data_IF_210043109655
#
_entry.id   IF_210043109655
#
_cell.length_a   1.000
_cell.length_b   1.000
_cell.length_c   1.000
_cell.angle_alpha   90.00
_cell.angle_beta   90.00
_cell.angle_gamma   90.00
#
_symmetry.space_group_name_H-M   'P 1'
#
loop_
_entity.id
_entity.type
_entity.pdbx_description
1 polymer ?
#
# COMPACT_ATOMS: atom_id res chain seq x y z
N UNK A 1 -11.97 22.31 17.56
CA UNK A 1 -11.85 22.43 18.81
C UNK A 1 -12.59 21.74 19.73
N UNK A 2 -11.85 20.15 20.61
CA UNK A 2 -11.85 19.20 20.82
C UNK A 2 -13.09 19.29 22.04
N UNK A 3 -13.92 18.95 22.26
CA UNK A 3 -14.94 19.34 23.91
C UNK A 3 -14.03 18.03 25.01
N UNK A 4 -13.73 18.96 26.44
CA UNK A 4 -13.52 18.07 27.43
C UNK A 4 -14.21 16.67 27.32
N UNK A 5 -15.44 16.57 26.98
CA UNK A 5 -15.88 15.67 27.58
C UNK A 5 -15.95 14.44 26.90
N UNK A 6 -15.18 14.61 25.12
CA UNK A 6 -15.05 13.77 24.58
C UNK A 6 -13.55 13.01 24.58
N UNK A 7 -12.66 13.66 25.11
CA UNK A 7 -11.45 13.42 26.21
C UNK A 7 -11.90 11.95 27.27
N UNK A 8 -12.79 12.61 28.37
CA UNK A 8 -13.16 11.40 29.40
C UNK A 8 -13.45 10.61 28.54
N UNK A 9 -14.64 10.70 27.98
CA UNK A 9 -15.41 9.34 27.45
C UNK A 9 -14.18 8.40 26.49
N UNK A 10 -13.41 9.10 25.55
CA UNK A 10 -12.28 8.26 25.04
C UNK A 10 -11.36 7.28 26.10
N UNK A 11 -10.97 7.73 27.32
CA UNK A 11 -10.52 7.27 27.80
C UNK A 11 -11.43 6.15 29.11
N UNK A 12 -12.47 6.56 29.33
CA UNK A 12 -13.20 5.39 30.12
C UNK A 12 -13.61 4.25 28.93
N UNK A 13 -13.81 4.64 27.29
CA UNK A 13 -14.02 3.46 26.38
C UNK A 13 -12.29 2.42 26.28
N UNK A 14 -11.60 3.35 26.48
CA UNK A 14 -10.52 2.35 26.38
C UNK A 14 -10.56 1.64 27.85
N UNK A 15 -10.17 1.85 28.68
CA UNK A 15 -10.47 1.34 30.23
C UNK A 15 -11.12 0.20 29.95
N UNK A 16 -12.66 -0.11 29.20
CA UNK A 16 -13.23 -0.90 29.29
C UNK A 16 -12.93 -1.50 28.50
N UNK A 17 -12.73 -1.51 26.97
CA UNK A 17 -11.72 -2.56 26.05
C UNK A 17 -10.69 -3.03 26.45
N UNK A 18 -9.51 -2.39 27.27
CA UNK A 18 -8.38 -2.89 27.74
C UNK A 18 -8.25 -3.93 28.94
N UNK A 19 -9.59 -3.58 29.56
CA UNK A 19 -9.92 -4.41 31.37
C UNK A 19 -10.64 -5.67 30.42
N UNK A 20 -11.57 -5.72 29.28
CA UNK A 20 -11.60 -6.83 28.79
C UNK A 20 -11.06 -7.97 27.82
N UNK A 21 -10.45 -8.95 28.72
CA UNK A 21 -9.62 -9.63 28.48
C UNK A 21 -9.09 -10.60 27.50
N UNK A 22 -10.69 -10.94 26.88
CA UNK A 22 -10.94 -11.16 25.43
C UNK A 22 -10.50 -10.45 23.82
N UNK A 23 -10.87 -8.92 24.75
CA UNK A 23 -10.82 -7.68 23.30
C UNK A 23 -9.52 -7.67 23.33
N UNK A 24 -8.85 -7.41 24.45
CA UNK A 24 -7.52 -7.15 24.72
C UNK A 24 -6.40 -8.44 23.87
N UNK A 25 -6.62 -9.60 24.07
CA UNK A 25 -6.13 -10.58 23.36
C UNK A 25 -6.11 -10.86 22.04
N UNK A 26 -7.78 -10.13 21.46
CA UNK A 26 -7.76 -10.22 19.92
C UNK A 26 -7.07 -8.92 19.23
N UNK A 27 -7.29 -7.86 19.93
CA UNK A 27 -6.55 -6.67 19.66
C UNK A 27 -5.16 -6.75 19.53
N UNK A 28 -4.25 -7.57 20.17
CA UNK A 28 -3.38 -7.82 20.49
C UNK A 28 -2.86 -8.69 19.72
N UNK A 29 -3.43 -9.82 19.19
CA UNK A 29 -3.41 -10.55 17.89
C UNK A 29 -3.08 -9.75 16.67
N UNK A 30 -3.94 -9.27 16.38
CA UNK A 30 -4.29 -8.31 14.99
C UNK A 30 -2.90 -6.96 15.01
N UNK A 31 -2.69 -6.66 16.15
CA UNK A 31 -1.44 -5.99 16.25
C UNK A 31 0.19 -6.33 15.93
N UNK A 32 0.11 -7.73 16.60
CA UNK A 32 1.27 -8.44 16.17
C UNK A 32 1.43 -8.77 14.81
N UNK A 33 0.23 -9.35 14.09
CA UNK A 33 0.20 -9.33 12.54
C UNK A 33 0.23 -8.24 11.50
N UNK A 34 0.03 -7.04 12.33
CA UNK A 34 0.81 -5.55 11.75
C UNK A 34 1.82 -5.62 11.59
N UNK A 35 2.32 -5.60 12.93
CA UNK A 35 3.79 -5.42 13.14
C UNK A 35 4.44 -6.49 11.99
N UNK A 36 3.97 -7.74 12.06
CA UNK A 36 4.80 -8.66 11.46
C UNK A 36 4.78 -8.80 10.09
N UNK A 37 3.48 -8.20 9.06
CA UNK A 37 2.88 -8.06 8.19
C UNK A 37 2.86 -7.33 7.71
N UNK A 38 2.84 -5.44 8.01
CA UNK A 38 3.10 -4.81 7.42
C UNK A 38 3.90 -3.76 6.39
N UNK A 39 5.15 -4.71 6.54
CA UNK A 39 6.17 -4.44 4.91
C UNK A 39 6.43 -5.88 4.50
N UNK A 40 6.25 -6.50 3.22
CA UNK A 40 6.74 -7.10 2.34
C UNK A 40 7.25 -7.50 1.34
N UNK A 41 8.16 -8.24 0.71
CA UNK A 41 9.00 -8.23 -0.54
C UNK A 41 8.24 -9.45 -0.96
N UNK A 42 7.29 -9.61 -1.90
CA UNK A 42 7.13 -11.39 -2.56
C UNK A 42 6.55 -10.83 -4.09
N UNK A 43 6.81 -11.97 -4.71
CA UNK A 43 6.45 -12.09 -6.24
C UNK A 43 4.68 -12.84 -6.21
N UNK A 44 4.66 -12.86 -7.58
CA UNK A 44 2.77 -13.29 -7.57
C UNK A 44 2.74 -14.99 -6.96
N UNK A 45 3.56 -15.72 -6.40
CA UNK A 45 3.50 -17.36 -6.04
C UNK A 45 3.18 -17.07 -4.72
N UNK A 46 4.53 -15.79 -3.87
CA UNK A 46 4.53 -16.09 -2.67
C UNK A 46 2.96 -15.17 -2.01
N UNK A 47 2.57 -14.26 -3.10
CA UNK A 47 1.72 -13.06 -2.79
C UNK A 47 0.47 -14.03 -2.79
N UNK A 48 0.15 -14.68 -3.74
CA UNK A 48 -1.44 -16.21 -3.49
C UNK A 48 -1.32 -16.56 -2.46
N UNK A 49 -0.13 -17.28 -1.79
CA UNK A 49 -0.32 -18.11 -0.57
C UNK A 49 -0.17 -16.77 0.43
N UNK A 50 -0.11 -16.03 -0.37
CA UNK A 50 0.30 -15.38 1.19
C UNK A 50 -1.33 -14.83 2.41
N UNK A 51 -1.11 -15.29 4.08
CA UNK A 51 -2.37 -15.26 3.72
C UNK A 51 -3.33 -14.25 5.17
N UNK A 52 -1.99 -13.54 5.54
CA UNK A 52 -2.71 -12.30 6.21
C UNK A 52 -2.16 -10.80 5.07
N UNK A 53 -2.35 -10.74 4.31
CA UNK A 53 -2.81 -9.52 2.71
C UNK A 53 -2.89 -8.28 3.66
N UNK A 54 -4.13 -8.55 4.34
CA UNK A 54 -4.99 -7.56 4.34
C UNK A 54 -4.11 -6.31 5.74
N UNK A 55 -3.14 -6.84 6.31
CA UNK A 55 -2.15 -6.00 7.06
C UNK A 55 -0.97 -5.38 6.21
N UNK A 56 -1.00 -5.48 5.20
CA UNK A 56 0.21 -5.44 4.20
C UNK A 56 -0.15 -3.81 3.64
N UNK A 57 0.42 -2.67 4.03
CA UNK A 57 0.67 -1.66 4.23
C UNK A 57 1.93 -0.81 2.81
N UNK A 58 3.38 -1.46 2.72
CA UNK A 58 4.21 -1.87 2.10
C UNK A 58 4.28 -2.55 1.63
N UNK A 59 4.31 -2.78 -0.25
CA UNK A 59 4.35 -3.71 -0.91
C UNK A 59 5.95 -3.94 -2.03
N UNK A 60 6.95 -4.76 -2.06
CA UNK A 60 7.77 -4.34 -2.71
C UNK A 60 7.74 -5.59 -3.77
N UNK A 61 7.05 -5.36 -4.73
CA UNK A 61 6.59 -6.31 -5.72
C UNK A 61 8.13 -6.95 -6.67
N UNK A 62 8.18 -7.68 -6.90
CA UNK A 62 9.21 -8.62 -7.63
C UNK A 62 8.27 -9.57 -8.53
N UNK A 63 8.33 -8.84 -9.82
CA UNK A 63 8.16 -10.10 -11.13
C UNK A 63 6.72 -9.09 -11.82
N UNK A 64 6.72 -10.27 -12.84
CA UNK A 64 5.37 -10.26 -13.02
C UNK A 64 4.27 -11.61 -13.19
N UNK A 65 2.70 -11.77 -13.50
CA UNK A 65 2.40 -10.69 -13.42
C UNK A 65 1.80 -9.59 -12.47
N UNK A 66 1.57 -8.34 -12.62
CA UNK A 66 0.67 -7.47 -10.96
C UNK A 66 -0.37 -8.20 -10.73
N UNK A 67 -0.81 -8.17 -9.12
CA UNK A 67 -2.26 -8.67 -8.66
C UNK A 67 -3.16 -7.33 -10.02
N UNK A 68 -4.45 -7.96 -9.92
CA UNK A 68 -4.94 -7.06 -10.04
C UNK A 68 -5.61 -6.08 -9.35
N UNK A 69 -6.48 -5.13 -9.46
CA UNK A 69 -6.41 -3.58 -8.54
C UNK A 69 -6.88 -4.12 -7.58
N UNK A 70 -8.17 -4.75 -7.29
CA UNK A 70 -9.41 -5.40 -6.79
C UNK A 70 -8.34 -6.69 -5.48
N UNK A 71 -7.27 -6.74 -6.23
CA UNK A 71 -6.52 -8.06 -5.27
C UNK A 71 -5.77 -7.28 -4.80
N UNK A 72 -5.21 -6.11 -4.48
CA UNK A 72 -4.61 -5.25 -3.10
C UNK A 72 -5.07 -5.18 -2.12
N UNK A 73 -3.96 -5.35 -1.37
CA UNK A 73 -4.30 -4.92 0.30
C UNK A 73 -5.62 -3.50 0.34
N UNK A 74 -6.31 -4.00 1.11
CA UNK A 74 -7.04 -2.37 1.69
C UNK A 74 -6.58 -1.42 1.95
N UNK A 75 -5.25 -1.59 2.56
CA UNK A 75 -4.42 -0.06 3.23
C UNK A 75 -3.59 -0.01 2.71
N UNK A 76 -2.87 -1.13 1.26
CA UNK A 76 -1.13 -0.58 0.48
C UNK A 76 -1.41 0.85 0.25
N UNK A 77 -0.16 1.72 0.53
CA UNK A 77 -0.35 3.21 0.60
C UNK A 77 1.21 2.81 -0.67
N UNK A 78 2.43 2.14 -0.11
CA UNK A 78 3.75 2.08 -0.42
C UNK A 78 3.44 0.67 -1.58
N UNK A 79 3.64 1.27 -2.79
CA UNK A 79 3.97 0.09 -3.80
C UNK A 79 5.55 0.14 -4.52
N UNK A 80 5.97 -0.73 -4.33
CA UNK A 80 7.58 -0.63 -5.09
C UNK A 80 7.46 -1.75 -5.95
N UNK A 81 8.17 -1.41 -7.32
CA UNK A 81 8.41 -2.26 -7.96
C UNK A 81 9.66 -2.18 -9.00
N UNK A 82 9.83 -3.52 -8.24
CA UNK A 82 11.62 -3.54 -9.06
C UNK A 82 11.97 -4.40 -9.78
N UNK A 83 10.87 -5.31 -10.66
CA UNK A 83 11.27 -6.41 -11.62
C UNK A 83 9.69 -6.55 -12.43
N UNK A 84 9.14 -5.28 -12.73
CA UNK A 84 8.01 -5.38 -13.27
C UNK A 84 8.57 -5.17 -14.82
N UNK A 85 8.09 -5.67 -15.57
CA UNK A 85 8.49 -5.18 -16.83
C UNK A 85 7.33 -4.94 -17.95
N UNK A 86 6.33 -5.66 -17.32
CA UNK A 86 4.59 -5.27 -18.38
C UNK A 86 4.21 -3.72 -18.08
N UNK A 87 3.71 -3.40 -19.19
CA UNK A 87 3.05 -2.08 -19.20
C UNK A 87 1.97 -1.69 -18.14
N UNK A 88 2.05 -0.90 -17.41
CA UNK A 88 0.68 -0.20 -16.40
C UNK A 88 -0.43 0.17 -17.06
N UNK A 89 -1.65 -0.24 -16.94
CA UNK A 89 -2.80 0.16 -17.70
C UNK A 89 -3.54 1.14 -16.62
N UNK A 90 -4.65 2.26 -16.81
CA UNK A 90 -5.17 2.94 -16.11
C UNK A 90 -6.20 2.13 -14.94
N UNK A 91 -6.10 0.67 -15.28
CA UNK A 91 -6.84 0.05 -14.14
C UNK A 91 -6.02 -1.14 -13.43
N UNK A 92 -5.02 -0.70 -13.66
CA UNK A 92 -3.71 -1.48 -12.41
C UNK A 92 -3.80 -1.37 -11.22
N UNK A 93 -3.67 -0.07 -10.83
CA UNK A 93 -3.42 -0.02 -9.23
C UNK A 93 -4.69 0.88 -8.52
N UNK A 94 -4.67 0.34 -7.39
CA UNK A 94 -5.33 1.06 -6.68
C UNK A 94 -5.11 2.51 -6.08
N UNK A 95 -6.33 3.37 -5.83
CA UNK A 95 -6.56 4.83 -5.33
C UNK A 95 -5.68 5.01 -4.00
N UNK A 96 -5.61 3.86 -2.81
CA UNK A 96 -4.79 4.18 -1.78
C UNK A 96 -3.47 3.77 -2.14
N UNK A 97 -2.78 3.94 -2.73
CA UNK A 97 -1.45 4.27 -2.69
C UNK A 97 -0.99 5.81 -3.16
N UNK A 98 -0.15 6.36 -1.96
CA UNK A 98 0.45 7.42 -2.24
C UNK A 98 1.68 7.31 -2.52
N UNK A 99 2.53 6.52 -2.54
CA UNK A 99 3.66 6.44 -2.94
C UNK A 99 4.04 5.23 -3.71
N UNK A 100 5.05 5.22 -5.17
CA UNK A 100 5.38 4.51 -5.88
C UNK A 100 6.89 4.47 -6.41
N UNK A 101 7.35 3.49 -6.38
CA UNK A 101 9.38 3.38 -6.82
C UNK A 101 8.89 2.20 -7.55
N UNK A 102 9.78 2.95 -8.95
CA UNK A 102 10.36 2.40 -9.91
C UNK A 102 11.84 1.26 -9.73
N UNK A 103 12.00 0.35 -9.93
CA UNK A 103 13.16 -0.28 -10.23
C UNK A 103 14.05 0.23 -11.00
N UNK A 104 15.41 -0.06 -10.69
CA UNK A 104 16.35 0.57 -11.58
C UNK A 104 16.09 0.58 -13.35
N UNK A 105 15.98 -1.02 -13.61
CA UNK A 105 15.37 -1.25 -15.07
C UNK A 105 14.39 -0.84 -15.74
N UNK A 106 13.59 0.30 -14.95
CA UNK A 106 12.27 1.08 -15.43
C UNK A 106 12.61 2.26 -16.19
N UNK A 107 12.53 1.60 -17.53
CA UNK A 107 12.55 2.74 -18.87
C UNK A 107 11.25 2.49 -19.81
N UNK A 108 9.89 2.75 -19.18
CA UNK A 108 9.14 2.88 -19.84
C UNK A 108 8.35 4.09 -20.19
N UNK A 109 7.31 4.21 -20.79
CA UNK A 109 6.30 5.70 -21.02
C UNK A 109 5.19 4.99 -20.25
N UNK A 110 5.38 6.42 -19.17
CA UNK A 110 3.55 6.31 -18.49
C UNK A 110 2.65 7.11 -19.33
N UNK A 111 1.54 6.61 -19.43
CA UNK A 111 0.73 6.76 -20.45
C UNK A 111 -0.32 7.52 -18.84
N UNK A 112 -1.02 8.80 -19.97
CA UNK A 112 -2.61 9.08 -19.22
C UNK A 112 -2.83 8.47 -17.90
N UNK A 113 -3.62 8.49 -17.20
CA UNK A 113 -4.59 7.99 -16.23
C UNK A 113 -4.10 6.68 -15.44
N UNK A 114 -2.71 5.87 -16.10
CA UNK A 114 -2.43 4.77 -15.77
C UNK A 114 -1.34 5.32 -13.88
N UNK A 115 -1.55 6.72 -13.10
CA UNK A 115 -1.33 6.66 -11.99
C UNK A 115 -2.12 7.30 -11.18
N UNK A 116 -2.22 6.48 -10.31
CA UNK A 116 -3.45 6.60 -8.83
C UNK A 116 -3.70 8.29 -8.36
N UNK A 117 -4.51 8.54 -8.59
CA UNK A 117 -5.33 9.83 -8.30
C UNK A 117 -4.72 10.50 -6.71
N UNK A 118 -4.51 9.74 -5.71
CA UNK A 118 -3.75 9.93 -4.40
C UNK A 118 -2.62 9.73 -4.09
N UNK A 119 -1.44 9.37 -5.61
CA UNK A 119 0.00 9.53 -5.69
C UNK A 119 0.37 10.86 -5.41
N UNK A 120 1.07 10.88 -4.37
CA UNK A 120 1.68 12.51 -3.34
C UNK A 120 3.64 11.94 -4.17
N UNK A 121 4.52 10.94 -4.33
CA UNK A 121 5.58 10.27 -4.17
C UNK A 121 5.64 9.61 -5.49
N UNK A 122 6.41 9.82 -6.68
CA UNK A 122 6.60 9.54 -7.20
C UNK A 122 8.22 8.57 -7.65
N UNK A 123 8.98 7.69 -7.67
CA UNK A 123 10.57 8.07 -7.96
C UNK A 123 10.89 6.95 -9.14
N UNK A 124 11.13 7.17 -10.24
CA UNK A 124 12.15 6.55 -11.13
C UNK A 124 13.25 5.93 -10.47
N UNK A 125 13.32 4.44 -11.62
CA UNK A 125 14.72 4.01 -11.57
C UNK A 125 15.63 4.75 -12.25
N UNK A 126 17.41 4.44 -11.64
CA UNK A 126 18.47 5.03 -12.90
C UNK A 126 18.13 4.97 -14.12
N UNK A 127 17.56 4.24 -14.68
CA UNK A 127 17.56 3.78 -16.43
C UNK A 127 15.99 4.74 -16.80
N UNK A 128 15.58 5.29 -16.06
CA UNK A 128 14.56 6.07 -16.43
C UNK A 128 14.90 7.17 -17.55
N UNK A 129 14.55 6.85 -18.81
CA UNK A 129 14.94 8.31 -19.89
C UNK A 129 13.88 7.97 -20.64
N UNK A 130 12.73 8.94 -20.23
CA UNK A 130 11.62 9.14 -21.11
C UNK A 130 10.73 10.08 -20.61
N UNK A 131 10.04 10.90 -22.00
CA UNK A 131 9.93 12.16 -21.31
C UNK A 131 8.15 11.61 -20.60
N UNK A 132 7.95 12.65 -19.59
CA UNK A 132 6.79 12.78 -18.96
C UNK A 132 6.03 13.64 -19.40
N UNK A 133 5.11 13.23 -20.21
CA UNK A 133 4.17 14.28 -20.87
C UNK A 133 3.27 14.89 -19.74
N UNK A 134 2.69 16.12 -20.21
CA UNK A 134 1.99 17.17 -19.39
C UNK A 134 0.97 16.11 -19.38
N UNK A 135 0.13 16.60 -18.01
CA UNK A 135 -1.38 15.54 -17.52
C UNK A 135 -0.95 14.00 -16.93
N UNK A 136 0.10 13.66 -17.21
CA UNK A 136 0.59 11.99 -16.90
C UNK A 136 0.66 12.09 -15.34
N UNK A 137 0.93 13.19 -14.86
CA UNK A 137 1.29 13.37 -12.48
C UNK A 137 -0.52 13.53 -12.67
N UNK A 138 -0.56 13.38 -11.38
CA UNK A 138 -1.92 13.74 -10.85
C UNK A 138 -1.80 14.48 -9.83
N UNK A 139 -3.06 15.18 -9.71
CA UNK A 139 -3.12 16.66 -9.47
C UNK A 139 -3.31 16.69 -8.38
#
# INVERSE_FOLDING_TARGET
MNNLKDLVDYDVNYSIVWNNIFLRNVILKHILKFIEYSFVDLNKSQYDQFKDKSYITTLSWNGDPLPDKNEFPPFLTILNLFYCYKKLTPTTLPNTITTLTFGYEFNKVILLDTLPNSLTTLTFGQRFNKVVQPGTLPR
#
